data_IF_629573815380
#
_entry.id   IF_629573815380
#
_cell.length_a   1.000
_cell.length_b   1.000
_cell.length_c   1.000
_cell.angle_alpha   90.00
_cell.angle_beta   90.00
_cell.angle_gamma   90.00
#
_symmetry.space_group_name_H-M   'P 1'
#
loop_
_entity.id
_entity.type
_entity.pdbx_description
1 polymer ?
#
# COMPACT_ATOMS: atom_id res chain seq x y z
N UNK A 1 3.23 26.24 -14.77
CA UNK A 1 2.88 27.17 -14.56
C UNK A 1 1.58 27.66 -14.20
N UNK A 2 0.78 27.77 -15.56
CA UNK A 2 -0.02 28.24 -15.94
C UNK A 2 -1.53 27.23 -14.96
N UNK A 3 -1.54 26.12 -14.67
CA UNK A 3 -2.13 25.22 -14.25
C UNK A 3 -2.62 25.46 -12.59
N UNK A 4 -1.10 25.69 -11.81
CA UNK A 4 -0.71 26.29 -10.93
C UNK A 4 -1.75 27.03 -10.14
N UNK A 5 -1.90 28.29 -11.38
CA UNK A 5 -2.50 30.01 -11.33
C UNK A 5 -3.59 29.22 -11.24
N UNK A 6 -4.29 28.95 -12.13
CA UNK A 6 -5.65 28.49 -12.38
C UNK A 6 -5.78 27.62 -11.10
N UNK A 7 -5.40 26.48 -10.58
CA UNK A 7 -5.82 26.14 -8.76
C UNK A 7 -5.72 27.25 -7.82
N UNK A 8 -4.89 28.53 -7.95
CA UNK A 8 -4.65 29.59 -7.14
C UNK A 8 -6.24 30.31 -7.09
N UNK A 9 -6.36 30.37 -8.04
CA UNK A 9 -7.45 31.60 -8.75
C UNK A 9 -9.13 30.48 -7.70
N UNK A 10 -9.09 29.35 -8.55
CA UNK A 10 -10.00 28.12 -8.27
C UNK A 10 -10.23 28.08 -6.63
N UNK A 11 -8.92 27.84 -6.04
CA UNK A 11 -8.72 27.76 -4.33
C UNK A 11 -9.09 29.10 -3.26
N UNK A 12 -9.36 30.22 -4.10
CA UNK A 12 -9.39 31.29 -3.49
C UNK A 12 -11.39 31.23 -3.56
N UNK A 13 -11.82 30.59 -4.32
CA UNK A 13 -13.29 30.99 -5.26
C UNK A 13 -13.91 29.65 -4.29
N UNK A 14 -13.25 28.75 -4.13
CA UNK A 14 -13.99 27.02 -3.54
C UNK A 14 -14.42 27.41 -2.53
N UNK A 15 -16.13 27.42 -2.33
CA UNK A 15 -16.93 26.55 -1.52
C UNK A 15 -17.38 25.62 -1.67
N UNK A 16 -17.88 24.99 -0.16
CA UNK A 16 -19.13 23.73 -1.06
C UNK A 16 -20.05 23.61 -2.11
N UNK A 17 -20.35 25.03 -2.30
CA UNK A 17 -21.52 24.83 -3.38
C UNK A 17 -20.80 24.72 -5.47
N UNK A 18 -19.52 26.20 -4.65
CA UNK A 18 -19.10 26.04 -6.42
C UNK A 18 -18.06 24.17 -6.33
N UNK A 19 -17.95 23.73 -5.24
CA UNK A 19 -17.18 21.83 -5.41
C UNK A 19 -18.31 21.40 -5.78
N UNK A 20 -20.03 21.38 -5.21
CA UNK A 20 -20.85 20.38 -5.47
C UNK A 20 -21.21 20.78 -7.30
N UNK A 21 -20.99 22.21 -7.84
CA UNK A 21 -20.90 22.65 -9.21
C UNK A 21 -20.33 21.49 -9.91
N UNK A 22 -19.05 22.18 -9.46
CA UNK A 22 -17.67 21.29 -10.52
C UNK A 22 -18.00 19.61 -10.45
N UNK A 23 -18.67 19.35 -9.66
CA UNK A 23 -18.79 17.52 -9.37
C UNK A 23 -19.93 17.02 -10.07
N UNK A 24 -21.02 18.19 -10.35
CA UNK A 24 -21.97 17.91 -11.19
C UNK A 24 -21.57 18.29 -12.65
N UNK A 25 -20.79 19.63 -13.34
CA UNK A 25 -20.23 20.01 -14.34
C UNK A 25 -19.57 18.96 -15.28
N UNK A 26 -19.05 18.39 -14.15
CA UNK A 26 -18.07 17.37 -14.86
C UNK A 26 -18.37 15.80 -14.06
N UNK A 27 -19.28 15.52 -13.98
CA UNK A 27 -20.01 14.35 -13.69
C UNK A 27 -19.53 12.92 -12.83
N UNK A 28 -18.83 13.88 -11.70
CA UNK A 28 -17.90 13.13 -10.79
C UNK A 28 -18.98 12.73 -9.74
N UNK A 29 -18.98 11.19 -9.66
CA UNK A 29 -19.52 10.55 -8.75
C UNK A 29 -19.56 10.96 -7.38
N UNK A 30 -20.41 10.76 -6.05
CA UNK A 30 -19.82 11.54 -4.74
C UNK A 30 -18.65 9.96 -4.17
N UNK A 31 -19.01 9.01 -4.54
CA UNK A 31 -17.89 7.70 -4.89
C UNK A 31 -16.53 7.96 -4.99
N UNK A 32 -16.70 9.13 -5.76
CA UNK A 32 -15.32 9.25 -6.55
C UNK A 32 -14.40 10.35 -5.53
N UNK A 33 -15.30 10.95 -4.94
CA UNK A 33 -14.94 12.25 -3.93
C UNK A 33 -13.45 11.54 -3.57
N UNK A 34 -13.10 10.68 -2.41
CA UNK A 34 -12.11 10.36 -1.96
C UNK A 34 -10.90 9.79 -2.61
N UNK A 35 -10.99 9.74 -4.17
CA UNK A 35 -9.49 9.62 -4.75
C UNK A 35 -9.11 11.42 -5.29
N UNK A 36 -10.14 12.02 -5.69
CA UNK A 36 -10.25 13.31 -5.67
C UNK A 36 -9.09 14.14 -4.21
N UNK A 37 -9.89 14.13 -3.11
CA UNK A 37 -9.58 14.80 -2.20
C UNK A 37 -8.08 14.55 -1.49
N UNK A 38 -8.10 12.61 -1.60
CA UNK A 38 -6.88 12.34 -1.23
C UNK A 38 -5.80 12.97 -2.09
N UNK A 39 -5.47 13.04 -3.68
CA UNK A 39 -4.92 13.81 -4.07
C UNK A 39 -4.35 15.27 -3.90
N UNK A 40 -5.48 15.64 -3.56
CA UNK A 40 -5.44 17.54 -3.17
C UNK A 40 -5.02 17.92 -1.58
N UNK A 41 -5.23 16.67 -0.50
CA UNK A 41 -4.60 16.59 0.78
C UNK A 41 -3.25 16.29 0.79
N UNK A 42 -2.68 15.61 -0.33
CA UNK A 42 -1.06 15.14 0.13
C UNK A 42 -0.20 16.34 0.41
N UNK A 43 0.43 16.31 1.63
CA UNK A 43 1.42 16.82 2.40
C UNK A 43 2.19 17.86 1.75
N UNK A 44 2.63 17.15 0.23
CA UNK A 44 3.65 18.33 -0.68
C UNK A 44 3.36 18.85 -1.81
N UNK A 45 1.23 19.18 -1.24
CA UNK A 45 0.69 20.02 -2.11
C UNK A 45 0.65 21.17 -1.74
N UNK A 46 0.52 22.84 -2.99
CA UNK A 46 0.35 23.85 -2.54
C UNK A 46 -1.17 24.51 -1.97
N UNK A 47 -1.01 25.13 -0.83
CA UNK A 47 -2.10 25.68 -0.16
C UNK A 47 -3.55 25.44 -0.97
N UNK A 48 -3.56 25.98 -2.51
CA UNK A 48 -4.68 26.24 -3.17
C UNK A 48 -5.25 25.02 -3.35
N UNK A 49 -4.05 23.70 -3.76
CA UNK A 49 -4.69 22.30 -3.93
C UNK A 49 -5.22 21.90 -2.63
N UNK A 50 -4.60 22.09 -1.31
CA UNK A 50 -5.27 21.51 -0.31
C UNK A 50 -6.35 22.02 0.26
N UNK A 51 -6.59 23.55 -0.10
CA UNK A 51 -7.82 24.27 -0.09
C UNK A 51 -9.16 23.89 -0.87
N UNK A 52 -8.90 23.07 -1.73
CA UNK A 52 -9.81 22.31 -3.13
C UNK A 52 -10.20 21.05 -2.08
N UNK A 53 -8.71 20.16 -1.73
CA UNK A 53 -9.43 18.86 -0.98
C UNK A 53 -10.05 18.98 0.36
N UNK A 54 -10.16 19.94 1.07
CA UNK A 54 -10.91 20.92 2.16
C UNK A 54 -12.25 20.80 2.16
N UNK A 55 -12.70 21.66 1.24
CA UNK A 55 -14.03 22.23 0.10
C UNK A 55 -15.00 20.21 -0.40
N UNK A 56 -14.27 19.80 -0.82
CA UNK A 56 -14.42 18.50 -1.20
C UNK A 56 -14.61 17.67 0.05
N UNK A 57 -13.79 17.61 1.01
CA UNK A 57 -14.29 17.04 2.43
C UNK A 57 -15.59 17.74 3.13
N UNK A 58 -16.11 18.78 2.91
CA UNK A 58 -17.07 19.62 3.71
C UNK A 58 -18.15 19.15 2.31
N UNK A 59 -18.11 18.98 1.63
CA UNK A 59 -19.33 18.59 0.47
C UNK A 59 -19.47 17.47 0.64
N UNK A 60 -18.65 16.04 1.12
CA UNK A 60 -18.84 14.90 1.02
C UNK A 60 -20.09 15.01 2.23
N UNK A 61 -19.18 15.54 3.74
CA UNK A 61 -19.86 15.61 5.09
C UNK A 61 -21.39 16.21 4.77
N UNK A 62 -21.11 17.23 4.36
CA UNK A 62 -22.91 17.95 3.89
C UNK A 62 -23.99 17.11 3.02
N UNK A 63 -23.36 15.90 2.61
CA UNK A 63 -24.40 15.31 1.72
C UNK A 63 -24.10 13.71 2.55
N UNK A 64 -23.65 13.69 3.63
CA UNK A 64 -23.63 12.98 4.80
C UNK A 64 -23.10 10.97 3.91
N UNK A 65 -22.30 11.52 3.62
CA UNK A 65 -21.37 10.35 2.64
C UNK A 65 -20.74 9.98 3.70
N UNK A 66 -21.03 8.96 4.20
CA UNK A 66 -19.84 8.55 5.82
C UNK A 66 -18.66 8.23 5.43
N UNK A 67 -18.23 7.30 4.04
CA UNK A 67 -16.89 6.55 3.22
C UNK A 67 -16.17 7.36 3.03
N UNK A 68 -16.87 8.53 2.29
CA UNK A 68 -16.08 9.68 1.65
C UNK A 68 -15.67 10.46 2.62
N UNK A 69 -16.64 10.84 3.68
CA UNK A 69 -15.86 12.04 5.17
C UNK A 69 -14.71 11.09 5.34
N UNK A 70 -14.95 9.71 5.81
CA UNK A 70 -14.07 9.16 7.00
C UNK A 70 -12.75 8.80 6.21
N UNK A 71 -12.50 8.87 4.87
CA UNK A 71 -11.35 8.90 3.96
C UNK A 71 -10.68 10.21 3.79
N UNK A 72 -11.23 11.03 3.88
CA UNK A 72 -10.96 12.32 3.61
C UNK A 72 -10.78 12.97 5.23
N UNK A 73 -11.60 12.22 6.26
CA UNK A 73 -10.66 13.27 7.41
C UNK A 73 -9.67 12.31 8.00
N UNK A 74 -9.39 10.96 7.53
CA UNK A 74 -8.03 10.34 7.86
C UNK A 74 -6.68 10.97 6.95
N UNK A 75 -7.15 11.04 5.84
CA UNK A 75 -6.70 11.87 4.98
C UNK A 75 -5.99 13.35 5.31
N UNK A 76 -6.71 13.99 5.90
CA UNK A 76 -6.71 15.43 6.63
C UNK A 76 -5.30 14.84 8.23
N UNK A 77 -6.12 13.73 8.94
CA UNK A 77 -5.31 13.57 10.14
C UNK A 77 -3.54 12.96 9.71
N UNK A 78 -3.40 12.45 8.31
CA UNK A 78 -2.07 12.13 8.08
C UNK A 78 -1.60 13.84 7.60
N UNK A 79 -2.07 14.56 7.19
CA UNK A 79 -1.68 15.48 7.02
C UNK A 79 -1.36 16.40 7.98
N UNK A 80 -1.83 16.36 9.17
CA UNK A 80 -1.26 17.04 10.69
C UNK A 80 -0.34 15.94 10.98
N UNK A 81 0.60 14.92 10.52
CA UNK A 81 1.44 14.35 11.51
C UNK A 81 2.71 15.38 11.04
N UNK A 82 3.17 15.63 12.10
CA UNK A 82 4.53 16.49 12.17
C UNK A 82 3.85 17.95 11.76
N UNK A 83 3.05 18.47 11.77
CA UNK A 83 2.56 19.67 11.43
C UNK A 83 1.75 20.51 12.91
N UNK A 84 3.53 20.97 12.94
CA UNK A 84 3.30 21.39 14.75
C UNK A 84 2.35 23.03 15.21
N UNK A 85 2.49 23.55 13.84
CA UNK A 85 1.34 24.55 13.42
C UNK A 85 0.08 24.47 13.70
N UNK A 86 -0.55 24.51 14.67
CA UNK A 86 -2.41 24.58 15.25
C UNK A 86 -3.05 25.09 13.49
N UNK A 87 -2.05 25.91 12.71
CA UNK A 87 -2.87 26.92 11.99
C UNK A 87 -2.55 26.31 10.29
N UNK A 88 -1.33 24.98 10.36
CA UNK A 88 -1.57 24.35 9.44
C UNK A 88 -1.87 23.13 9.29
N UNK A 89 -2.56 22.47 10.60
CA UNK A 89 -3.05 21.44 10.97
C UNK A 89 -4.58 21.58 9.53
N UNK A 90 -4.67 20.59 8.91
CA UNK A 90 -6.12 20.39 7.96
C UNK A 90 -6.90 19.69 8.71
N UNK A 91 -6.59 18.60 9.63
CA UNK A 91 -7.87 17.92 10.37
C UNK A 91 -8.56 18.78 11.67
N UNK A 92 -7.66 19.87 12.15
CA UNK A 92 -8.14 20.67 12.97
C UNK A 92 -8.56 21.74 13.06
N UNK A 93 -8.59 22.15 11.31
CA UNK A 93 -8.95 23.77 11.14
C UNK A 93 -10.26 23.65 11.24
N UNK A 94 -10.49 25.48 11.56
CA UNK A 94 -12.09 25.59 12.34
C UNK A 94 -13.16 24.90 10.97
N UNK A 95 -12.53 25.14 9.40
CA UNK A 95 -13.18 25.05 8.46
C UNK A 95 -13.98 23.53 8.37
N UNK A 96 -12.95 22.86 9.03
CA UNK A 96 -13.88 21.00 9.08
C UNK A 96 -14.83 21.22 10.39
N UNK A 97 -15.26 21.59 10.71
CA UNK A 97 -16.25 21.44 11.36
C UNK A 97 -17.78 20.61 11.35
N UNK A 98 -17.85 21.46 10.01
CA UNK A 98 -19.01 20.38 9.73
C UNK A 98 -18.24 18.60 9.91
N UNK A 99 -17.67 18.49 9.15
CA UNK A 99 -16.84 17.02 8.75
C UNK A 99 -16.85 16.74 10.42
N UNK A 100 -16.18 17.22 11.22
CA UNK A 100 -15.62 16.42 12.37
C UNK A 100 -17.35 16.45 13.44
N UNK A 101 -18.08 17.16 12.73
CA UNK A 101 -19.96 16.87 13.27
C UNK A 101 -20.32 15.82 12.92
N UNK A 102 -20.77 15.81 11.26
CA UNK A 102 -20.53 14.14 10.78
C UNK A 102 -19.88 12.99 11.35
N UNK A 103 -18.95 12.96 11.86
CA UNK A 103 -17.91 12.19 12.18
C UNK A 103 -18.79 11.82 13.99
N UNK A 104 -18.77 12.78 14.45
CA UNK A 104 -19.63 12.06 15.54
C UNK A 104 -20.62 11.78 15.61
N UNK A 105 -21.71 12.12 14.70
CA UNK A 105 -23.06 11.83 14.31
C UNK A 105 -22.85 10.14 13.86
N UNK A 106 -21.51 9.77 13.28
CA UNK A 106 -21.37 8.62 12.88
C UNK A 106 -21.41 7.75 13.89
N UNK A 107 -20.54 8.60 14.89
CA UNK A 107 -19.93 7.52 15.71
C UNK A 107 -21.07 7.42 17.12
N UNK A 108 -22.26 8.49 17.39
CA UNK A 108 -23.44 8.11 18.23
C UNK A 108 -24.17 6.70 17.28
N UNK A 109 -23.92 6.86 16.31
CA UNK A 109 -24.92 5.47 15.25
C UNK A 109 -23.77 4.06 15.59
N UNK A 110 -22.97 4.03 16.40
CA UNK A 110 -22.16 2.98 15.95
C UNK A 110 -21.56 2.41 14.67
N UNK A 111 -21.07 3.52 13.85
CA UNK A 111 -20.66 3.48 12.63
C UNK A 111 -19.17 2.80 13.59
N UNK A 112 -18.64 2.41 12.68
CA UNK A 112 -17.94 0.93 13.09
C UNK A 112 -16.50 2.05 12.96
N UNK A 113 -15.84 2.10 11.71
CA UNK A 113 -15.06 2.94 11.00
C UNK A 113 -14.71 4.06 11.81
N UNK A 114 -15.96 5.52 11.64
CA UNK A 114 -15.85 6.66 12.88
C UNK A 114 -15.65 5.81 13.87
N UNK A 115 -16.06 5.07 14.61
CA UNK A 115 -14.95 4.93 16.42
C UNK A 115 -13.54 4.71 16.35
N UNK A 116 -13.54 3.54 15.23
CA UNK A 116 -11.88 3.70 15.01
C UNK A 116 -10.91 4.93 14.80
N UNK A 117 -12.03 5.64 13.60
CA UNK A 117 -11.21 7.38 13.79
C UNK A 117 -11.24 7.86 14.97
N UNK A 118 -12.28 7.63 15.27
CA UNK A 118 -12.37 8.52 16.51
C UNK A 118 -11.23 8.07 18.15
N UNK A 119 -11.31 6.76 18.22
CA UNK A 119 -10.64 6.37 19.39
C UNK A 119 -8.89 6.55 18.68
N UNK A 120 -8.84 6.50 17.07
CA UNK A 120 -7.37 6.69 16.85
C UNK A 120 -7.12 8.82 17.52
N UNK A 121 -8.04 9.30 17.27
CA UNK A 121 -7.97 10.48 17.70
C UNK A 121 -7.64 11.06 19.43
N UNK A 122 -8.59 10.09 19.88
CA UNK A 122 -8.42 10.15 21.59
C UNK A 122 -6.82 9.23 21.95
N UNK A 123 -6.67 8.43 21.15
CA UNK A 123 -5.44 7.90 21.79
C UNK A 123 -4.04 9.12 21.39
N UNK A 124 -3.80 9.98 20.21
CA UNK A 124 -3.07 11.04 19.86
C UNK A 124 -3.61 11.91 20.80
N UNK A 125 -3.94 12.02 21.46
CA UNK A 125 -4.36 12.90 22.76
C UNK A 125 -4.32 12.70 24.16
N UNK A 126 -4.18 11.67 24.14
CA UNK A 126 -3.49 11.61 25.58
C UNK A 126 -4.71 10.46 25.94
N UNK A 127 -5.86 10.49 25.81
CA UNK A 127 -7.18 9.75 26.12
C UNK A 127 -7.51 8.08 25.74
N UNK A 128 -5.81 7.66 26.08
CA UNK A 128 -5.82 6.19 26.00
C UNK A 128 -6.78 5.14 26.15
N UNK A 129 -7.76 5.38 27.76
CA UNK A 129 -8.64 4.72 27.72
C UNK A 129 -9.83 4.50 27.84
N UNK A 130 -9.88 5.67 27.37
CA UNK A 130 -11.88 6.10 26.35
C UNK A 130 -11.46 5.81 24.63
N UNK A 131 -9.94 5.80 24.08
CA UNK A 131 -10.01 5.23 23.17
C UNK A 131 -10.00 3.52 23.06
N UNK A 132 -9.29 2.54 23.90
CA UNK A 132 -9.46 1.45 24.26
C UNK A 132 -11.10 0.77 23.92
N UNK A 133 -11.97 1.58 25.25
CA UNK A 133 -13.10 1.28 24.89
C UNK A 133 -13.65 1.27 23.75
N UNK A 134 -13.51 2.54 22.81
CA UNK A 134 -14.39 2.92 21.73
C UNK A 134 -14.04 1.93 20.69
N UNK A 135 -12.26 0.97 20.69
CA UNK A 135 -11.93 0.23 19.66
C UNK A 135 -12.70 -1.33 20.00
N UNK A 136 -13.02 -1.52 21.64
CA UNK A 136 -13.77 -2.55 21.74
C UNK A 136 -15.12 -2.69 21.49
N UNK A 137 -15.80 -1.55 21.86
CA UNK A 137 -17.39 -1.68 21.31
C UNK A 137 -17.11 -1.19 19.85
N UNK A 138 -16.45 -1.11 18.86
CA UNK A 138 -15.89 -0.88 16.96
C UNK A 138 -15.96 -2.18 16.94
N UNK A 139 -15.29 -3.06 17.18
CA UNK A 139 -15.11 -4.55 16.98
C UNK A 139 -16.47 -5.03 17.22
N UNK A 140 -16.86 -5.13 18.90
CA UNK A 140 -18.41 -5.68 19.15
C UNK A 140 -19.64 -5.63 17.79
N UNK A 141 -20.08 -3.86 18.00
CA UNK A 141 -20.38 -3.18 16.51
C UNK A 141 -20.49 -4.48 15.47
N UNK A 142 -19.82 -5.03 14.95
CA UNK A 142 -19.83 -5.71 13.24
C UNK A 142 -18.52 -4.90 12.84
N UNK A 143 -17.75 -3.98 13.26
CA UNK A 143 -16.93 -3.47 12.07
C UNK A 143 -16.18 -3.91 11.16
N UNK A 144 -16.14 -5.49 11.37
CA UNK A 144 -15.56 -6.49 10.77
C UNK A 144 -15.88 -7.22 10.37
N UNK A 145 -17.06 -7.46 10.00
CA UNK A 145 -18.09 -8.34 9.36
C UNK A 145 -17.84 -7.68 7.70
N UNK A 146 -16.99 -8.46 7.25
CA UNK A 146 -16.72 -8.14 5.85
C UNK A 146 -18.16 -8.98 4.99
N UNK A 147 -18.38 -8.03 4.39
CA UNK A 147 -20.00 -8.27 3.95
C UNK A 147 -19.81 -9.79 2.94
N UNK A 148 -20.65 -10.87 3.16
CA UNK A 148 -21.05 -11.80 2.63
C UNK A 148 -20.87 -11.23 1.30
N UNK A 149 -19.69 -11.59 0.25
CA UNK A 149 -19.88 -11.45 -1.30
C UNK A 149 -19.70 -12.96 -2.22
N UNK A 150 -20.25 -12.79 -2.85
CA UNK A 150 -20.63 -14.09 -3.72
C UNK A 150 -19.59 -14.15 -4.70
N UNK A 151 -18.93 -15.78 -4.59
CA UNK A 151 -17.61 -16.33 -4.62
C UNK A 151 -17.93 -16.73 -6.47
N UNK A 152 -18.14 -15.40 -7.47
CA UNK A 152 -17.54 -15.69 -8.48
C UNK A 152 -15.71 -14.80 -9.26
N UNK A 153 -15.40 -15.38 -10.58
CA UNK A 153 -14.39 -14.91 -10.74
C UNK A 153 -14.47 -13.28 -10.87
N UNK A 154 -15.38 -12.79 -11.44
CA UNK A 154 -15.14 -11.29 -11.95
C UNK A 154 -15.39 -10.83 -10.67
N UNK A 155 -16.54 -11.01 -9.52
CA UNK A 155 -16.11 -10.37 -7.98
C UNK A 155 -15.24 -10.76 -7.16
N UNK A 156 -14.30 -11.83 -7.77
CA UNK A 156 -12.74 -12.49 -7.48
C UNK A 156 -11.84 -10.96 -7.72
N UNK A 157 -11.99 -10.81 -9.44
CA UNK A 157 -11.18 -10.09 -9.99
C UNK A 157 -11.58 -8.44 -9.22
N UNK A 158 -12.37 -8.22 -9.21
CA UNK A 158 -13.30 -6.70 -8.56
C UNK A 158 -12.60 -7.02 -7.25
N UNK A 159 -12.96 -8.15 -6.72
CA UNK A 159 -12.77 -8.20 -5.23
C UNK A 159 -10.72 -7.67 -4.87
N UNK A 160 -9.78 -8.42 -5.92
CA UNK A 160 -8.64 -7.96 -5.96
C UNK A 160 -8.05 -6.69 -6.05
N UNK A 161 -8.83 -5.96 -7.10
CA UNK A 161 -8.74 -4.73 -7.85
C UNK A 161 -9.05 -4.04 -6.84
N UNK A 162 -10.69 -4.13 -6.16
CA UNK A 162 -11.13 -3.17 -5.00
C UNK A 162 -10.20 -3.41 -3.79
N UNK A 163 -9.65 -4.97 -3.07
CA UNK A 163 -8.73 -4.68 -2.14
C UNK A 163 -7.50 -4.32 -2.31
N UNK A 164 -6.88 -4.43 -3.50
CA UNK A 164 -5.80 -3.52 -4.01
C UNK A 164 -5.66 -2.24 -3.91
N UNK A 165 -6.74 -1.57 -4.32
CA UNK A 165 -7.50 0.05 -4.25
C UNK A 165 -7.97 0.41 -2.47
N UNK A 166 -8.43 -0.83 -1.85
CA UNK A 166 -9.49 -0.36 -0.67
C UNK A 166 -8.01 -0.50 0.65
N UNK A 167 -6.55 -1.97 0.42
CA UNK A 167 -5.84 -1.85 1.32
C UNK A 167 -5.04 -0.70 0.72
N UNK A 168 -5.57 -0.34 -0.21
CA UNK A 168 -4.32 1.25 -0.63
C UNK A 168 -4.55 1.74 0.14
N UNK A 169 -5.74 2.64 0.76
CA UNK A 169 -6.34 2.99 2.28
C UNK A 169 -6.46 2.85 3.13
N UNK A 170 -6.69 0.89 3.21
CA UNK A 170 -6.52 0.39 4.36
C UNK A 170 -5.17 -0.73 5.04
N UNK A 171 -4.50 -0.49 4.16
CA UNK A 171 -3.40 -1.47 4.69
C UNK A 171 -2.12 0.17 5.27
N UNK A 172 -3.24 1.27 5.07
CA UNK A 172 -2.13 2.37 5.62
C UNK A 172 -3.12 2.92 6.81
N UNK A 173 -4.53 2.35 6.81
CA UNK A 173 -4.92 2.16 7.95
C UNK A 173 -5.04 1.20 9.19
N UNK A 174 -5.05 1.52 10.29
CA UNK A 174 -4.25 0.43 11.37
C UNK A 174 -6.00 -0.08 11.23
N UNK A 175 -6.34 -1.31 11.21
CA UNK A 175 -7.19 -2.16 11.82
C UNK A 175 -7.53 -1.55 13.11
N UNK A 176 -9.03 -1.89 13.71
CA UNK A 176 -9.16 -1.47 14.73
C UNK A 176 -8.56 -2.76 15.86
N UNK A 177 -8.55 -4.07 15.68
CA UNK A 177 -7.80 -4.49 15.96
C UNK A 177 -6.18 -4.66 16.32
N UNK A 178 -5.16 -3.95 15.46
CA UNK A 178 -3.70 -3.96 15.06
C UNK A 178 -3.63 -2.36 16.11
N UNK A 179 -4.97 -1.42 15.88
CA UNK A 179 -5.08 -0.36 16.74
C UNK A 179 -4.78 -0.57 18.68
N UNK A 180 -6.21 -1.62 18.73
CA UNK A 180 -6.40 -1.84 19.82
C UNK A 180 -4.60 -2.81 20.85
N UNK A 181 -4.55 -4.11 19.80
CA UNK A 181 -3.81 -4.14 20.55
C UNK A 181 -2.44 -3.44 20.85
N UNK A 182 -2.02 -2.24 19.79
CA UNK A 182 -0.98 -1.29 20.71
C UNK A 182 -1.19 -0.87 21.83
N UNK A 183 -2.29 0.34 21.72
CA UNK A 183 -2.85 0.92 23.13
C UNK A 183 -2.77 -0.37 24.35
N UNK A 184 -3.38 -1.39 23.97
CA UNK A 184 -2.98 -2.36 25.30
C UNK A 184 -1.40 -2.61 25.64
N UNK A 185 -0.80 -2.96 24.66
CA UNK A 185 0.62 -3.44 24.83
C UNK A 185 1.30 -1.78 25.25
N UNK A 186 0.70 -0.18 25.02
CA UNK A 186 1.17 0.81 25.44
C UNK A 186 1.28 0.89 27.23
N UNK A 187 -0.28 0.22 27.33
CA UNK A 187 -0.77 0.35 29.11
C UNK A 187 -0.50 -0.66 29.94
N UNK A 188 0.66 -1.56 29.22
CA UNK A 188 1.62 -2.92 29.83
C UNK A 188 0.30 -4.20 29.79
N UNK A 189 -0.53 -4.58 28.94
CA UNK A 189 -1.34 -5.20 28.96
C UNK A 189 -0.94 -6.35 27.79
N UNK A 190 -0.13 -6.98 27.73
CA UNK A 190 0.55 -8.35 26.59
C UNK A 190 -0.70 -9.05 26.57
N UNK A 191 -0.83 -9.66 27.62
CA UNK A 191 -2.39 -10.81 27.06
C UNK A 191 -3.30 -9.84 26.46
N UNK A 192 -3.93 -8.83 26.50
CA UNK A 192 -4.84 -8.91 25.64
C UNK A 192 -4.39 -8.18 24.44
N UNK A 193 -3.42 -7.51 24.73
CA UNK A 193 -2.63 -7.28 23.02
C UNK A 193 -2.60 -8.32 22.51
N UNK A 194 -2.25 -9.67 22.94
CA UNK A 194 -2.14 -11.28 21.94
C UNK A 194 -3.48 -11.20 21.82
N UNK A 195 -4.39 -11.19 22.00
CA UNK A 195 -5.55 -11.92 22.02
C UNK A 195 -6.10 -10.66 20.64
N UNK A 196 -5.99 -9.52 21.11
CA UNK A 196 -6.35 -8.36 19.97
C UNK A 196 -5.57 -8.81 18.40
N UNK A 197 -4.57 -9.25 18.23
CA UNK A 197 -3.48 -9.21 17.22
C UNK A 197 -4.39 -10.84 16.44
N UNK A 198 -4.66 -11.64 17.42
CA UNK A 198 -4.65 -13.24 17.47
C UNK A 198 -6.56 -12.58 16.39
N UNK A 199 -7.59 -12.08 17.13
CA UNK A 199 -8.57 -11.70 16.34
C UNK A 199 -8.10 -11.13 15.35
N UNK A 200 -7.69 -10.00 15.21
CA UNK A 200 -7.49 -9.37 14.10
C UNK A 200 -7.03 -10.51 12.71
N UNK A 201 -6.16 -10.93 13.04
CA UNK A 201 -5.41 -12.18 12.37
C UNK A 201 -6.13 -13.28 12.10
N UNK A 202 -7.45 -14.03 12.98
CA UNK A 202 -8.50 -14.96 12.32
C UNK A 202 -9.54 -14.55 12.04
N UNK A 203 -9.92 -13.06 12.22
CA UNK A 203 -10.99 -12.14 11.56
C UNK A 203 -10.75 -11.74 10.29
N UNK A 204 -9.83 -11.05 9.89
CA UNK A 204 -9.68 -10.14 8.67
C UNK A 204 -8.50 -10.33 8.09
N UNK A 205 -7.96 -11.70 8.27
CA UNK A 205 -6.58 -11.45 7.33
C UNK A 205 -5.52 -10.59 7.79
N UNK A 206 -5.88 -9.45 8.95
CA UNK A 206 -4.89 -8.52 8.79
C UNK A 206 -3.63 -8.43 8.81
N UNK A 207 -2.99 -7.81 7.84
CA UNK A 207 -1.43 -8.28 7.75
C UNK A 207 -0.43 -7.56 8.80
N UNK A 208 -0.64 -6.48 9.50
CA UNK A 208 -0.02 -6.55 10.40
C UNK A 208 -0.26 -7.13 11.65
N UNK A 209 -1.41 -7.02 12.02
CA UNK A 209 -1.41 -8.77 13.27
C UNK A 209 -0.47 -9.71 12.88
N UNK A 210 -0.58 -10.55 11.84
CA UNK A 210 0.17 -11.30 11.38
C UNK A 210 1.46 -10.85 12.05
N UNK A 211 2.39 -9.84 11.36
CA UNK A 211 3.68 -8.96 11.89
C UNK A 211 3.14 -8.86 13.22
N UNK A 212 2.45 -8.53 13.78
CA UNK A 212 3.08 -8.59 15.46
C UNK A 212 3.43 -9.54 15.94
N UNK A 213 2.26 -10.91 15.62
CA UNK A 213 2.60 -11.92 16.43
C UNK A 213 4.07 -12.89 15.97
N UNK A 214 4.58 -12.40 14.85
CA UNK A 214 5.70 -12.97 13.84
C UNK A 214 6.41 -12.34 15.10
N UNK A 215 6.33 -11.27 15.54
CA UNK A 215 7.31 -10.98 16.87
C UNK A 215 7.75 -11.23 18.02
N UNK A 216 6.70 -11.72 18.15
CA UNK A 216 6.42 -12.34 19.51
C UNK A 216 7.06 -13.95 19.60
N UNK A 217 7.49 -14.58 18.23
CA UNK A 217 7.57 -15.59 17.68
C UNK A 217 9.54 -15.61 17.93
N UNK A 218 10.47 -16.63 17.97
CA UNK A 218 11.72 -16.36 17.38
C UNK A 218 11.58 -16.46 16.10
N UNK A 219 12.26 -15.23 15.46
CA UNK A 219 13.05 -14.70 14.25
C UNK A 219 13.41 -16.56 13.13
N UNK A 220 12.83 -16.29 11.95
CA UNK A 220 13.13 -17.46 11.00
C UNK A 220 12.47 -18.79 11.99
N UNK A 221 12.21 -18.58 12.87
CA UNK A 221 11.05 -19.94 13.26
C UNK A 221 10.15 -19.99 11.98
N UNK A 222 9.54 -21.89 12.57
CA UNK A 222 8.66 -21.98 11.34
C UNK A 222 7.67 -21.18 11.61
N UNK A 223 6.66 -21.10 12.84
CA UNK A 223 5.59 -20.16 13.51
C UNK A 223 6.19 -18.89 13.00
N UNK A 224 7.02 -18.11 12.89
CA UNK A 224 7.93 -17.04 12.43
C UNK A 224 7.16 -17.08 10.64
N UNK A 225 7.99 -18.05 10.20
CA UNK A 225 7.73 -17.78 8.40
C UNK A 225 6.47 -18.26 8.40
N UNK A 226 5.31 -18.75 8.70
CA UNK A 226 3.66 -18.80 8.52
C UNK A 226 2.99 -17.93 9.07
N UNK A 227 3.36 -16.46 9.90
CA UNK A 227 2.99 -15.36 10.26
C UNK A 227 3.29 -14.80 9.00
N UNK A 228 4.54 -14.80 8.73
CA UNK A 228 4.96 -13.41 7.99
C UNK A 228 4.71 -14.30 6.36
N UNK A 229 4.30 -15.17 5.94
CA UNK A 229 3.75 -15.63 4.63
C UNK A 229 2.40 -14.86 4.60
N UNK A 230 1.57 -14.91 5.24
CA UNK A 230 0.54 -14.70 6.09
C UNK A 230 -0.07 -13.01 5.84
N UNK A 231 1.10 -12.57 6.10
CA UNK A 231 1.37 -11.09 6.27
C UNK A 231 1.43 -10.76 4.84
N UNK A 232 2.75 -11.30 4.41
CA UNK A 232 2.88 -10.64 2.96
C UNK A 232 1.66 -10.93 2.06
N UNK A 233 1.35 -12.63 1.94
CA UNK A 233 0.01 -12.41 1.43
C UNK A 233 -1.31 -11.89 1.36
N UNK A 234 -1.49 -10.85 2.86
CA UNK A 234 -2.34 -9.80 2.65
C UNK A 234 -1.53 -8.68 2.39
N UNK A 235 -0.63 -8.48 1.87
CA UNK A 235 -0.72 -7.00 1.38
C UNK A 235 0.68 -6.68 2.03
N UNK A 236 1.32 -7.14 3.00
CA UNK A 236 2.27 -6.58 3.66
C UNK A 236 3.50 -6.78 3.37
N UNK A 237 4.21 -5.38 2.58
CA UNK A 237 5.80 -4.94 2.18
C UNK A 237 6.48 -5.60 2.81
N UNK A 238 6.47 -5.17 4.26
CA UNK A 238 7.26 -5.20 4.90
C UNK A 238 7.66 -6.85 5.64
N UNK A 239 6.34 -7.58 5.32
CA UNK A 239 6.82 -9.37 5.65
C UNK A 239 7.26 -9.61 4.44
N UNK A 240 6.78 -9.19 3.15
CA UNK A 240 7.39 -9.97 1.97
C UNK A 240 9.45 -9.50 2.08
N UNK A 241 9.63 -8.05 2.33
CA UNK A 241 11.08 -7.81 2.50
C UNK A 241 11.59 -9.21 3.77
N UNK A 242 10.95 -8.93 4.68
CA UNK A 242 11.54 -9.64 5.62
C UNK A 242 11.55 -11.56 5.13
N UNK A 243 10.79 -11.96 4.40
CA UNK A 243 10.51 -13.12 3.62
C UNK A 243 11.78 -13.51 2.44
N UNK A 244 12.13 -12.39 1.93
CA UNK A 244 13.50 -11.89 1.17
C UNK A 244 14.47 -12.19 2.04
N UNK A 245 14.93 -11.89 3.33
CA UNK A 245 15.69 -11.70 4.02
C UNK A 245 15.43 -13.37 4.47
N UNK A 246 14.89 -13.61 4.95
CA UNK A 246 14.95 -15.25 5.32
C UNK A 246 15.38 -16.09 3.98
N UNK A 247 14.78 -16.27 3.27
CA UNK A 247 15.98 -17.40 1.96
C UNK A 247 17.04 -16.85 1.75
N UNK A 248 17.12 -15.34 1.89
CA UNK A 248 19.11 -15.58 1.72
C UNK A 248 19.80 -15.31 3.24
N UNK A 249 19.12 -15.68 4.04
CA UNK A 249 20.07 -15.52 5.34
C UNK A 249 20.52 -16.83 5.33
N UNK A 250 21.86 -17.58 6.03
CA UNK A 250 22.63 -18.28 6.57
C UNK A 250 21.43 -19.27 7.21
N UNK A 251 21.62 -20.67 7.09
CA UNK A 251 21.03 -21.92 7.29
C UNK A 251 21.22 -21.92 8.58
N UNK A 252 21.94 -21.63 9.34
CA UNK A 252 22.27 -21.61 10.58
C UNK A 252 21.76 -20.87 11.60
N UNK A 253 21.16 -19.65 10.40
CA UNK A 253 20.04 -18.77 11.35
C UNK A 253 18.74 -19.15 11.83
N UNK A 254 18.38 -20.13 11.05
CA UNK A 254 16.75 -20.94 11.49
C UNK A 254 17.51 -22.02 12.39
N UNK A 255 16.25 -21.75 13.54
CA UNK A 255 16.29 -22.22 14.97
C UNK A 255 16.67 -23.66 15.19
N UNK A 256 17.27 -24.21 16.45
CA UNK A 256 17.69 -25.80 15.56
C UNK A 256 16.82 -26.66 16.05
N UNK A 257 15.78 -26.23 16.77
CA UNK A 257 14.37 -26.84 17.46
C UNK A 257 13.52 -26.94 15.65
N UNK A 258 13.76 -26.22 14.59
CA UNK A 258 13.04 -25.98 13.53
C UNK A 258 14.18 -26.99 12.04
N UNK A 259 14.69 -27.98 12.70
CA UNK A 259 15.33 -28.95 11.60
C UNK A 259 14.52 -29.20 10.64
N UNK A 260 12.96 -29.76 10.22
CA UNK A 260 12.84 -29.60 9.32
C UNK A 260 12.52 -28.92 8.44
N UNK A 261 12.11 -27.38 8.81
CA UNK A 261 12.32 -26.44 8.36
C UNK A 261 13.53 -26.02 7.75
N UNK A 262 15.12 -26.36 8.55
CA UNK A 262 16.20 -26.19 7.70
C UNK A 262 16.14 -27.19 6.67
N UNK A 263 16.15 -28.34 6.47
CA UNK A 263 16.02 -29.54 5.59
C UNK A 263 15.11 -29.21 4.50
N UNK A 264 14.22 -28.90 4.12
CA UNK A 264 13.36 -27.61 3.31
C UNK A 264 14.45 -26.64 3.07
N UNK A 265 14.84 -25.97 3.67
CA UNK A 265 15.68 -24.87 3.00
C UNK A 265 16.80 -24.96 2.34
N UNK A 266 17.56 -25.84 2.89
CA UNK A 266 18.71 -26.66 2.67
C UNK A 266 18.53 -27.04 0.85
N UNK A 267 17.32 -27.65 1.16
CA UNK A 267 16.66 -28.86 -0.43
C UNK A 267 16.54 -28.01 -1.32
N UNK A 268 16.21 -26.73 -1.03
CA UNK A 268 16.01 -25.12 -2.52
C UNK A 268 17.28 -25.08 -2.81
N UNK A 269 18.02 -24.84 -1.45
CA UNK A 269 19.82 -24.26 -1.95
C UNK A 269 20.44 -25.26 -3.00
N UNK A 270 20.41 -26.82 -2.53
CA UNK A 270 21.33 -27.78 -3.31
C UNK A 270 20.40 -28.01 -4.30
N UNK A 271 19.54 -28.05 -4.76
CA UNK A 271 18.54 -28.57 -5.82
C UNK A 271 18.88 -27.55 -7.30
N UNK A 272 19.77 -29.28 -7.93
CA UNK A 272 20.49 -28.24 -8.90
C UNK A 272 19.41 -27.67 -10.42
N UNK A 273 18.07 -27.35 -10.14
CA UNK A 273 17.08 -26.91 -10.91
C UNK A 273 17.64 -25.72 -11.15
N UNK A 274 17.96 -24.97 -11.85
CA UNK A 274 18.39 -23.28 -11.95
C UNK A 274 16.73 -22.73 -12.76
N UNK A 275 16.38 -21.41 -12.14
CA UNK A 275 15.35 -20.97 -12.34
C UNK A 275 15.85 -19.49 -13.16
N UNK A 276 15.76 -19.08 -14.22
CA UNK A 276 15.46 -18.04 -14.64
C UNK A 276 14.94 -16.95 -14.14
N UNK A 277 15.56 -16.19 -14.31
CA UNK A 277 15.21 -14.62 -13.39
C UNK A 277 15.77 -13.05 -14.43
N UNK A 278 14.74 -12.44 -14.96
CA UNK A 278 14.83 -11.96 -15.96
C UNK A 278 14.58 -10.08 -15.35
N UNK A 279 15.72 -9.15 -15.59
CA UNK A 279 16.16 -8.05 -14.19
C UNK A 279 16.68 -7.46 -15.29
N UNK A 280 16.27 -5.55 -15.18
CA UNK A 280 16.74 -4.85 -16.01
C UNK A 280 17.19 -3.54 -15.22
N UNK A 281 18.51 -3.15 -15.23
CA UNK A 281 19.16 -1.69 -14.36
C UNK A 281 18.44 -0.48 -15.19
N UNK A 282 17.81 0.47 -13.77
CA UNK A 282 17.44 1.63 -15.06
C UNK A 282 18.41 2.70 -15.26
N UNK A 283 17.79 3.09 -16.43
CA UNK A 283 18.82 3.53 -17.23
C UNK A 283 18.48 5.10 -16.46
N UNK A 284 19.65 6.66 -17.04
CA UNK A 284 19.50 8.10 -16.46
C UNK A 284 18.37 8.48 -16.24
N UNK A 285 17.80 8.21 -17.78
CA UNK A 285 16.53 8.59 -17.70
C UNK A 285 15.35 8.54 -16.78
N UNK A 286 15.97 7.18 -16.73
CA UNK A 286 14.29 6.55 -15.60
C UNK A 286 14.60 6.67 -14.49
N UNK A 287 15.98 7.02 -13.95
CA UNK A 287 16.05 7.32 -12.76
C UNK A 287 15.75 8.59 -12.28
N UNK A 288 16.44 9.89 -13.37
CA UNK A 288 15.36 11.19 -13.38
C UNK A 288 14.53 10.92 -13.15
N UNK A 289 13.18 10.13 -13.68
CA UNK A 289 11.85 10.03 -13.36
C UNK A 289 11.36 9.92 -12.21
N UNK A 290 12.37 9.08 -11.34
CA UNK A 290 11.97 8.75 -10.04
C UNK A 290 13.00 9.61 -9.28
N UNK A 291 13.61 10.32 -9.65
CA UNK A 291 14.22 11.36 -8.42
C UNK A 291 15.59 10.81 -8.14
N UNK A 292 16.00 9.63 -8.99
CA UNK A 292 17.15 9.14 -8.67
C UNK A 292 18.88 9.68 -9.03
N UNK A 293 19.48 9.97 -8.35
CA UNK A 293 20.82 10.20 -8.85
C UNK A 293 21.28 9.92 -10.23
N UNK A 294 21.96 10.23 -11.70
CA UNK A 294 22.58 9.67 -12.53
C UNK A 294 23.62 8.47 -12.34
N UNK A 295 23.16 7.14 -12.52
CA UNK A 295 24.26 6.31 -11.88
C UNK A 295 23.79 4.59 -10.92
N UNK A 296 22.53 5.85 -10.34
CA UNK A 296 22.15 5.01 -9.03
C UNK A 296 22.16 3.53 -9.72
N UNK A 297 22.59 2.53 -9.53
CA UNK A 297 21.77 1.03 -9.98
C UNK A 297 20.49 0.91 -9.23
N UNK A 298 19.48 0.58 -10.15
CA UNK A 298 18.36 0.12 -9.83
C UNK A 298 17.83 -1.22 -10.36
N UNK A 299 17.68 -2.45 -9.63
CA UNK A 299 17.17 -3.38 -10.39
C UNK A 299 16.15 -3.57 -10.73
N UNK A 300 15.17 -3.06 -11.63
CA UNK A 300 13.55 -3.51 -11.90
C UNK A 300 13.59 -4.93 -11.88
N UNK A 301 12.78 -5.89 -11.74
CA UNK A 301 12.21 -7.31 -12.31
C UNK A 301 10.87 -6.86 -13.24
N UNK A 302 11.35 -7.51 -14.98
CA UNK A 302 10.06 -7.51 -15.33
C UNK A 302 9.49 -9.06 -15.69
N UNK A 303 8.36 -8.80 -14.82
CA UNK A 303 7.13 -10.14 -15.21
C UNK A 303 6.29 -9.62 -15.76
N UNK A 304 6.04 -7.99 -16.26
CA UNK A 304 4.77 -7.87 -16.08
C UNK A 304 4.85 -6.01 -17.23
N UNK A 305 5.99 -5.80 -17.80
CA UNK A 305 5.62 -4.39 -19.05
C UNK A 305 5.12 -5.17 -20.25
N UNK A 306 3.75 -4.60 -20.45
CA UNK A 306 2.91 -4.89 -21.71
C UNK A 306 3.74 -4.28 -22.69
N UNK A 307 4.43 -3.09 -22.71
CA UNK A 307 4.81 -2.30 -23.91
C UNK A 307 6.26 -2.21 -23.43
N UNK A 308 7.08 -2.53 -24.40
CA UNK A 308 8.50 -2.00 -25.10
C UNK A 308 8.52 -1.13 -25.66
N UNK A 309 9.70 0.10 -25.30
CA UNK A 309 10.08 0.93 -26.24
C UNK A 309 11.66 0.56 -26.29
N UNK A 310 11.54 0.49 -27.20
CA UNK A 310 13.32 -0.07 -28.04
C UNK A 310 14.21 0.88 -27.84
N UNK A 311 13.84 2.10 -27.82
CA UNK A 311 14.39 3.82 -27.82
C UNK A 311 14.56 4.00 -26.36
N UNK A 312 13.84 3.29 -25.42
CA UNK A 312 14.17 4.33 -24.21
C UNK A 312 14.19 2.71 -23.08
N UNK A 313 14.05 1.84 -23.21
CA UNK A 313 13.86 0.69 -22.15
C UNK A 313 15.64 0.25 -22.09
N UNK A 314 15.64 -0.12 -20.92
CA UNK A 314 16.80 -0.35 -20.08
C UNK A 314 16.64 -2.09 -20.65
N UNK A 315 18.10 -2.31 -20.94
CA UNK A 315 18.28 -3.58 -21.27
C UNK A 315 17.80 -4.36 -20.57
N UNK A 316 17.06 -5.67 -21.05
CA UNK A 316 17.15 -6.78 -20.39
C UNK A 316 18.09 -7.99 -19.78
N UNK A 317 18.53 -8.32 -18.87
CA UNK A 317 19.34 -9.39 -18.18
C UNK A 317 18.55 -10.44 -17.97
N UNK A 318 19.42 -11.70 -17.44
CA UNK A 318 19.41 -12.86 -17.37
C UNK A 318 20.19 -13.10 -16.34
N UNK A 319 19.44 -14.10 -15.19
CA UNK A 319 20.05 -14.83 -14.32
C UNK A 319 19.98 -16.33 -14.15
N UNK A 320 20.59 -17.30 -13.98
CA UNK A 320 20.24 -18.49 -13.04
C UNK A 320 20.12 -18.29 -11.88
N UNK A 321 19.50 -18.99 -11.31
CA UNK A 321 19.43 -18.71 -9.87
C UNK A 321 18.74 -20.35 -9.26
N UNK A 322 19.52 -20.76 -8.00
CA UNK A 322 19.29 -21.94 -7.06
C UNK A 322 17.56 -21.31 -7.02
N UNK A 323 16.52 -22.58 -6.22
CA UNK A 323 15.47 -22.25 -6.16
C UNK A 323 15.11 -21.32 -4.53
N UNK A 324 15.79 -21.53 -3.58
CA UNK A 324 16.00 -20.33 -2.56
C UNK A 324 16.28 -18.95 -2.98
N UNK A 325 17.10 -18.85 -3.80
CA UNK A 325 17.60 -17.35 -4.69
C UNK A 325 16.02 -16.86 -5.12
N UNK A 326 15.70 -17.32 -6.51
CA UNK A 326 14.13 -16.96 -7.08
C UNK A 326 13.56 -16.84 -6.02
N UNK A 327 13.12 -17.45 -4.86
CA UNK A 327 11.87 -17.34 -3.76
C UNK A 327 12.40 -15.78 -3.28
N UNK A 328 13.75 -16.09 -2.81
CA UNK A 328 14.09 -14.57 -1.89
C UNK A 328 13.59 -13.45 -3.02
N UNK A 329 14.48 -13.44 -4.29
CA UNK A 329 13.95 -12.69 -5.26
C UNK A 329 12.29 -12.66 -5.51
N UNK A 330 11.47 -13.01 -5.78
CA UNK A 330 9.88 -12.77 -5.53
C UNK A 330 9.46 -12.08 -4.32
N UNK A 331 10.10 -12.37 -3.28
CA UNK A 331 9.95 -11.62 -2.36
C UNK A 331 9.85 -9.86 -2.46
N UNK A 332 11.43 -10.83 -2.24
CA UNK A 332 12.04 -8.47 -2.56
C UNK A 332 10.95 -7.97 -3.59
N UNK A 333 10.70 -8.82 -4.91
CA UNK A 333 9.94 -7.99 -5.77
C UNK A 333 8.55 -7.25 -5.42
N UNK A 334 8.10 -8.14 -4.30
CA UNK A 334 6.79 -7.80 -4.35
C UNK A 334 7.14 -6.70 -3.11
N UNK A 335 8.17 -7.05 -2.58
CA UNK A 335 7.93 -5.94 -0.93
C UNK A 335 8.66 -4.56 -1.93
N UNK A 336 9.44 -4.24 -3.08
CA UNK A 336 9.64 -3.31 -3.91
C UNK A 336 8.34 -2.66 -4.52
N UNK A 337 7.54 -3.54 -5.08
CA UNK A 337 6.34 -3.12 -5.62
C UNK A 337 5.61 -2.40 -4.45
N UNK A 338 5.24 -3.01 -3.61
CA UNK A 338 4.48 -2.85 -2.41
C UNK A 338 4.79 -1.63 -1.42
N UNK A 339 6.25 -1.42 -1.30
CA UNK A 339 6.65 -0.17 -0.91
C UNK A 339 6.34 1.01 -1.46
N UNK A 340 6.49 1.36 -2.93
CA UNK A 340 6.45 2.35 -3.85
C UNK A 340 4.76 2.50 -4.31
N UNK A 341 4.26 1.89 -3.55
CA UNK A 341 2.96 2.30 -3.56
C UNK A 341 2.07 2.56 -2.48
N UNK A 342 2.52 2.05 -1.33
CA UNK A 342 2.06 1.68 0.81
C UNK A 342 2.95 3.15 1.21
N UNK A 343 4.61 3.00 0.90
CA UNK A 343 5.36 4.00 1.69
C UNK A 343 5.52 5.21 1.21
N UNK A 344 5.58 6.30 1.48
CA UNK A 344 6.31 7.49 1.64
C UNK A 344 7.72 7.72 1.32
N UNK A 345 8.31 6.35 2.19
CA UNK A 345 9.77 6.71 2.46
C UNK A 345 10.41 5.15 1.44
N UNK A 346 11.13 5.32 0.92
CA UNK A 346 12.01 4.09 0.11
C UNK A 346 12.90 3.44 0.24
N UNK A 347 12.70 2.27 0.75
CA UNK A 347 13.75 2.04 1.64
C UNK A 347 14.50 0.60 0.34
N UNK A 348 16.17 1.59 0.23
CA UNK A 348 16.87 1.29 -0.41
C UNK A 348 17.58 -0.57 -0.31
N UNK A 349 17.34 -0.38 0.93
CA UNK A 349 18.20 -2.25 1.36
C UNK A 349 17.21 -3.34 0.33
N UNK A 350 16.16 -2.71 0.09
CA UNK A 350 15.11 -3.88 -1.18
C UNK A 350 15.91 -3.98 -2.23
N UNK A 351 16.27 -3.02 -3.02
CA UNK A 351 16.86 -2.70 -4.55
C UNK A 351 18.72 -3.88 -4.04
N UNK A 352 19.18 -3.23 -3.15
CA UNK A 352 20.43 -3.50 -2.48
C UNK A 352 20.39 -5.11 -2.40
N UNK A 353 19.69 -5.30 -1.57
CA UNK A 353 19.76 -7.22 -1.76
C UNK A 353 19.07 -7.62 -3.16
N UNK A 354 18.23 -7.23 -3.89
CA UNK A 354 18.09 -7.94 -4.98
C UNK A 354 19.50 -7.67 -6.35
N UNK A 355 20.21 -7.03 -6.07
CA UNK A 355 21.58 -6.93 -6.14
C UNK A 355 22.69 -7.49 -5.70
N UNK A 356 22.54 -7.91 -4.65
CA UNK A 356 23.32 -8.77 -3.98
C UNK A 356 23.10 -10.02 -5.03
N UNK A 357 22.26 -10.54 -4.90
CA UNK A 357 21.54 -11.89 -4.98
C UNK A 357 22.12 -12.03 -6.79
N UNK A 358 21.64 -10.79 -7.62
CA UNK A 358 22.05 -10.94 -9.07
C UNK A 358 23.55 -11.13 -9.19
N UNK A 359 24.36 -10.08 -8.30
CA UNK A 359 25.66 -10.21 -8.33
C UNK A 359 26.48 -11.37 -8.06
N UNK A 360 25.86 -11.94 -7.26
CA UNK A 360 26.48 -13.00 -6.50
C UNK A 360 26.21 -14.77 -7.18
N UNK A 361 25.21 -14.49 -8.28
CA UNK A 361 24.87 -15.31 -9.02
C UNK A 361 25.62 -14.83 -11.07
N UNK A 362 25.85 -13.82 -11.11
CA UNK A 362 26.77 -13.74 -12.07
C UNK A 362 28.06 -14.13 -12.57
N UNK A 363 28.70 -14.70 -11.68
CA UNK A 363 30.23 -15.13 -11.54
C UNK A 363 29.99 -16.63 -12.35
N UNK A 364 28.84 -16.85 -12.99
CA UNK A 364 28.73 -18.56 -13.48
C UNK A 364 27.80 -18.49 -14.54
N UNK A 365 27.42 -17.18 -14.61
CA UNK A 365 26.59 -16.82 -16.05
C UNK A 365 27.38 -16.10 -17.35
N UNK A 366 28.15 -16.55 -17.96
CA UNK A 366 28.53 -16.21 -19.62
C UNK A 366 27.36 -14.90 -19.77
N UNK A 367 28.10 -14.01 -20.73
CA UNK A 367 27.07 -12.73 -20.51
C UNK A 367 26.42 -13.53 -21.57
N UNK A 368 25.16 -13.82 -21.74
CA UNK A 368 23.68 -14.05 -22.62
C UNK A 368 23.45 -13.09 -23.40
N UNK A 369 24.11 -12.77 -24.25
CA UNK A 369 23.33 -11.73 -24.90
C UNK A 369 22.67 -12.34 -25.94
N UNK A 370 21.38 -12.73 -25.48
CA UNK A 370 20.56 -13.33 -26.01
C UNK A 370 18.66 -12.42 -25.89
N UNK A 371 19.61 -11.09 -27.16
CA UNK A 371 18.34 -10.52 -27.15
C UNK A 371 17.17 -11.88 -28.09
N UNK A 372 16.46 -11.98 -26.74
CA UNK A 372 14.81 -12.09 -27.93
C UNK A 372 14.48 -11.03 -28.35
N UNK A 373 14.30 -10.81 -29.62
CA UNK A 373 13.53 -10.13 -29.82
C UNK A 373 12.05 -9.93 -29.08
N UNK A 374 11.67 -8.56 -28.36
CA UNK A 374 10.57 -8.76 -27.93
C UNK A 374 9.86 -8.53 -27.99
N UNK A 375 9.43 -8.63 -29.61
CA UNK A 375 7.98 -9.44 -30.38
C UNK A 375 7.62 -10.45 -30.27
N UNK A 376 8.57 -11.71 -29.79
CA UNK A 376 8.06 -13.20 -29.56
C UNK A 376 7.53 -13.26 -27.97
N UNK A 377 8.15 -12.76 -26.87
CA UNK A 377 7.86 -12.63 -25.36
C UNK A 377 6.87 -11.99 -25.59
N UNK A 378 5.72 -10.90 -25.93
CA UNK A 378 4.87 -10.29 -25.92
C UNK A 378 3.74 -10.76 -27.13
N UNK A 379 3.88 -11.86 -28.12
CA UNK A 379 3.23 -12.62 -28.80
C UNK A 379 2.89 -14.25 -28.14
N UNK A 380 3.36 -14.47 -27.08
CA UNK A 380 3.01 -15.78 -26.27
C UNK A 380 2.74 -15.74 -25.18
N UNK A 381 2.91 -14.65 -24.52
CA UNK A 381 2.16 -14.28 -23.07
C UNK A 381 1.00 -13.37 -23.20
N UNK A 382 0.61 -13.07 -23.76
CA UNK A 382 -0.63 -12.22 -23.90
C UNK A 382 -1.76 -12.49 -24.83
N UNK A 383 -2.16 -13.78 -25.18
CA UNK A 383 -3.11 -14.37 -25.85
C UNK A 383 -4.17 -14.89 -25.09
N UNK A 384 -4.17 -14.23 -23.95
CA UNK A 384 -5.42 -13.97 -22.71
C UNK A 384 -5.93 -12.79 -23.05
N UNK A 385 -7.63 -12.76 -22.68
CA UNK A 385 -8.59 -12.07 -23.31
C UNK A 385 -8.57 -10.29 -22.98
N UNK A 386 -9.19 -9.58 -24.00
CA UNK A 386 -8.80 -7.57 -23.64
C UNK A 386 -9.77 -7.50 -22.60
N UNK A 387 -10.63 -8.21 -21.43
CA UNK A 387 -10.46 -8.00 -20.40
C UNK A 387 -9.99 -7.75 -19.57
N UNK A 388 -8.75 -8.09 -19.60
CA UNK A 388 -7.78 -7.94 -18.46
C UNK A 388 -6.55 -6.60 -18.36
N UNK A 389 -7.49 -5.61 -19.08
CA UNK A 389 -6.46 -4.41 -19.15
C UNK A 389 -7.35 -3.43 -18.75
N UNK A 390 -8.16 -3.18 -17.72
CA UNK A 390 -8.93 -2.43 -17.14
C UNK A 390 -8.22 -1.43 -16.43
N UNK A 391 -6.89 -1.88 -15.71
CA UNK A 391 -6.38 -1.07 -14.95
C UNK A 391 -5.19 -0.05 -15.71
N UNK A 392 -4.47 -0.42 -17.12
CA UNK A 392 -4.00 0.19 -17.60
C UNK A 392 -4.65 1.57 -18.66
N UNK A 393 -5.81 0.70 -19.39
CA UNK A 393 -6.85 1.52 -19.39
C UNK A 393 -7.53 2.54 -18.64
N UNK A 394 -7.49 2.05 -17.08
CA UNK A 394 -7.98 3.27 -16.81
C UNK A 394 -6.69 4.42 -16.08
N UNK A 395 -5.50 3.88 -15.87
CA UNK A 395 -4.03 4.72 -16.09
C UNK A 395 -3.93 5.41 -17.40
N UNK A 396 -4.40 4.82 -18.50
CA UNK A 396 -4.25 5.61 -19.58
C UNK A 396 -5.48 6.47 -19.74
N UNK A 397 -6.42 6.60 -19.80
CA UNK A 397 -7.45 7.26 -18.99
C UNK A 397 -8.04 8.25 -18.61
N UNK A 398 -6.91 8.12 -17.32
CA UNK A 398 -6.70 8.87 -16.24
C UNK A 398 -5.78 10.28 -16.73
N UNK A 399 -4.75 9.93 -17.45
CA UNK A 399 -3.84 10.86 -18.07
C UNK A 399 -3.85 11.54 -19.28
N UNK A 400 -5.32 10.69 -19.97
CA UNK A 400 -5.95 11.66 -21.09
C UNK A 400 -7.50 12.29 -20.15
N UNK A 401 -7.84 12.22 -19.48
CA UNK A 401 -8.72 12.99 -18.48
C UNK A 401 -8.08 13.69 -17.77
N UNK A 402 -6.82 14.00 -17.60
CA UNK A 402 -5.84 15.00 -17.03
C UNK A 402 -5.70 16.00 -18.41
N UNK A 403 -5.17 15.37 -18.95
CA UNK A 403 -5.42 15.84 -20.70
C UNK A 403 -6.04 17.06 -21.22
N UNK A 404 -7.64 16.30 -20.52
CA UNK A 404 -8.67 17.07 -20.85
C UNK A 404 -8.92 18.01 -19.64
N UNK A 405 -9.21 17.80 -18.66
CA UNK A 405 -9.32 18.74 -17.56
C UNK A 405 -8.35 20.03 -17.57
N UNK A 406 -7.45 19.72 -17.92
CA UNK A 406 -5.43 20.48 -17.91
C UNK A 406 -5.53 21.58 -19.36
N UNK A 407 -6.42 21.05 -20.15
CA UNK A 407 -6.08 22.13 -21.52
C UNK A 407 -6.68 23.19 -20.90
#
# INVERSE_FOLDING_TARGET
MEVLGKMRDLGSELNGATVKKLCLDHQVAIDDLPFIARACLYTRNTDPVRKLGKSVLIYASANESADATLRLLRSAMIHDKGVTSRLRQAYNSPELAVARNHLRKLVEENHPEAMVLQARRFSETGQRKEAIAMLRAAIESGATALQPYDDDAASMHKKYSSLFLHDLDESRTESPWTTLAKLERDEGNETEAEEAFQLGADKDDDPRAFQALASTVPRYSRTWFEYMTKAASSGSWTAAKYLGEFYTAPLASIPVEDEELRTQMQHLEENDHKIEWWYYYLNNRELELIGEPPGTKIVGADFWRGYHDPDLDSATYMVELNQRQALALEWYEIAWRGQATFSDDRDLSINLAIQEIIEKALPHSGELKHTWTAKKRHHALHHWTDESRMFENFMVAFDDLKKRIFR
#
